data_IF_472116218266
#
_entry.id   IF_472116218266
#
_cell.length_a   1.000
_cell.length_b   1.000
_cell.length_c   1.000
_cell.angle_alpha   90.00
_cell.angle_beta   90.00
_cell.angle_gamma   90.00
#
_symmetry.space_group_name_H-M   'P 1'
#
loop_
_entity.id
_entity.type
_entity.pdbx_description
1 polymer ?
#
# COMPACT_ATOMS: atom_id res chain seq x y z
N UNK A 1 -12.06 -17.30 -3.74
CA UNK A 1 -12.73 -17.93 -4.90
C UNK A 1 -12.54 -17.14 -5.54
N UNK A 2 -11.74 -16.47 -6.98
CA UNK A 2 -11.77 -15.34 -7.19
C UNK A 2 -12.45 -15.85 -8.66
N UNK A 3 -13.58 -15.21 -9.25
CA UNK A 3 -14.65 -15.10 -9.98
C UNK A 3 -13.52 -14.70 -11.45
N UNK A 4 -12.87 -15.16 -12.34
CA UNK A 4 -12.47 -14.39 -13.09
C UNK A 4 -13.82 -14.99 -13.85
N UNK A 5 -14.85 -14.28 -14.84
CA UNK A 5 -15.63 -14.52 -15.66
C UNK A 5 -14.81 -13.76 -16.57
N UNK A 6 -14.45 -14.31 -18.07
CA UNK A 6 -13.85 -14.23 -19.24
C UNK A 6 -15.12 -13.20 -19.81
N UNK A 7 -16.02 -13.01 -19.20
CA UNK A 7 -17.03 -12.50 -20.62
C UNK A 7 -18.45 -11.60 -20.29
N UNK A 8 -17.36 -10.53 -19.62
CA UNK A 8 -18.71 -9.45 -18.72
C UNK A 8 -17.63 -8.55 -19.75
N UNK A 9 -18.71 -8.16 -20.38
CA UNK A 9 -18.43 -6.60 -21.31
C UNK A 9 -17.49 -5.62 -20.59
N UNK A 10 -16.23 -5.47 -21.01
CA UNK A 10 -15.84 -4.01 -20.37
C UNK A 10 -16.22 -3.00 -20.84
N UNK A 11 -17.09 -1.80 -19.43
CA UNK A 11 -17.48 -1.42 -19.44
C UNK A 11 -17.15 0.58 -20.32
N UNK A 12 -15.40 0.20 -20.32
CA UNK A 12 -14.56 1.42 -20.29
C UNK A 12 -13.59 0.90 -19.15
N UNK A 13 -12.31 2.00 -19.37
CA UNK A 13 -11.15 1.96 -18.21
C UNK A 13 -11.42 3.07 -17.31
N UNK A 14 -10.81 2.87 -15.99
CA UNK A 14 -10.75 4.10 -14.93
C UNK A 14 -9.51 3.68 -14.69
N UNK A 15 -8.65 5.20 -14.99
CA UNK A 15 -7.02 5.90 -14.54
C UNK A 15 -7.40 5.32 -13.00
N UNK A 16 -6.67 4.53 -12.33
CA UNK A 16 -6.09 4.09 -11.22
C UNK A 16 -4.66 4.58 -10.77
N UNK A 17 -4.37 5.12 -9.68
CA UNK A 17 -2.95 4.67 -9.22
C UNK A 17 -2.62 3.38 -9.18
N UNK A 18 -1.33 3.87 -9.69
CA UNK A 18 -0.59 1.99 -9.51
C UNK A 18 0.19 1.48 -8.18
N UNK A 19 -0.98 1.02 -7.29
CA UNK A 19 -0.23 0.70 -5.96
C UNK A 19 0.78 0.26 -6.23
N UNK A 20 1.47 -0.79 -7.10
CA UNK A 20 2.50 -1.57 -7.58
C UNK A 20 3.31 -0.95 -7.42
N UNK A 21 3.71 0.20 -8.08
CA UNK A 21 4.68 0.70 -8.47
C UNK A 21 5.58 1.45 -7.18
N UNK A 22 4.65 1.86 -6.12
CA UNK A 22 4.83 2.55 -4.60
C UNK A 22 5.54 1.94 -3.60
N UNK A 23 5.63 0.69 -4.18
CA UNK A 23 6.32 -0.33 -2.97
C UNK A 23 7.97 -0.05 -2.79
N UNK A 24 8.54 0.32 -3.86
CA UNK A 24 9.80 0.97 -3.16
C UNK A 24 9.90 2.36 -2.72
N UNK A 25 8.86 3.15 -3.05
CA UNK A 25 8.49 4.15 -2.08
C UNK A 25 8.15 4.33 -0.90
N UNK A 26 7.46 3.13 -1.10
CA UNK A 26 6.52 2.84 0.71
C UNK A 26 8.13 1.83 1.72
N UNK A 27 8.99 1.23 1.21
CA UNK A 27 10.31 0.84 1.74
C UNK A 27 11.21 2.18 2.59
N UNK A 28 11.71 3.00 1.36
CA UNK A 28 12.25 3.93 1.45
C UNK A 28 11.20 5.21 2.82
N UNK A 29 10.32 5.29 2.75
CA UNK A 29 9.34 6.09 3.49
C UNK A 29 9.67 5.20 4.90
N UNK A 30 8.69 4.12 5.10
CA UNK A 30 9.80 3.61 6.23
C UNK A 30 11.10 2.82 6.86
N UNK A 31 11.47 2.87 6.42
CA UNK A 31 13.00 3.24 6.69
C UNK A 31 13.60 4.38 7.11
N UNK A 32 12.90 5.55 6.62
CA UNK A 32 13.33 6.73 7.22
C UNK A 32 12.67 6.78 8.39
N UNK A 33 10.91 6.47 8.40
CA UNK A 33 10.50 6.76 10.01
C UNK A 33 11.37 5.88 10.62
N UNK A 34 11.80 4.39 10.45
CA UNK A 34 12.52 3.55 11.30
C UNK A 34 14.05 4.36 11.90
N UNK A 35 14.53 5.11 10.86
CA UNK A 35 15.84 5.75 11.05
C UNK A 35 15.89 6.82 12.11
N UNK A 36 14.70 7.92 11.51
CA UNK A 36 13.99 8.93 12.75
C UNK A 36 14.00 8.00 14.14
N UNK A 37 13.30 7.21 14.28
CA UNK A 37 13.13 6.88 15.71
C UNK A 37 13.93 6.70 16.47
N UNK A 38 14.75 5.63 15.22
CA UNK A 38 15.77 4.30 16.33
C UNK A 38 17.36 5.31 16.26
N UNK A 39 17.64 7.16 15.98
CA UNK A 39 18.53 7.59 16.57
C UNK A 39 18.28 8.25 17.56
N UNK A 40 17.06 8.87 17.97
CA UNK A 40 16.66 9.07 19.56
C UNK A 40 17.25 7.98 20.70
N UNK A 41 17.70 6.72 20.14
CA UNK A 41 17.75 5.57 21.07
C UNK A 41 18.79 5.89 21.84
N UNK A 42 19.02 5.76 22.91
CA UNK A 42 20.96 5.22 23.42
C UNK A 42 21.51 3.80 22.90
N UNK A 43 22.46 4.10 22.73
CA UNK A 43 23.17 2.60 22.29
C UNK A 43 23.09 1.58 22.65
N UNK A 44 21.81 0.49 23.17
CA UNK A 44 21.73 -0.59 23.91
C UNK A 44 22.77 -1.62 22.96
N UNK A 45 23.65 -2.29 24.48
CA UNK A 45 24.63 -3.16 23.64
C UNK A 45 23.41 -4.67 24.55
N UNK A 46 22.87 -5.22 23.38
CA UNK A 46 22.47 -6.31 24.22
C UNK A 46 21.85 -7.37 22.79
N UNK A 47 22.66 -8.24 22.74
CA UNK A 47 22.57 -9.26 21.64
C UNK A 47 21.63 -10.14 21.51
N UNK A 48 20.74 -10.12 22.60
CA UNK A 48 19.68 -10.93 22.49
C UNK A 48 17.50 -10.96 23.17
N UNK A 49 18.01 -9.73 23.31
CA UNK A 49 16.46 -9.26 23.59
C UNK A 49 15.87 -7.70 22.87
N UNK A 50 16.57 -7.35 21.82
CA UNK A 50 16.36 -6.29 21.12
C UNK A 50 15.33 -6.85 20.11
N UNK A 51 15.65 -7.99 19.34
CA UNK A 51 14.61 -8.16 18.05
C UNK A 51 13.12 -8.37 18.47
N UNK A 52 12.42 -8.67 19.46
CA UNK A 52 10.95 -8.34 19.66
C UNK A 52 10.85 -6.52 19.26
N UNK A 53 11.62 -5.79 20.02
CA UNK A 53 11.70 -4.58 20.05
C UNK A 53 11.48 -3.87 18.65
N UNK A 54 13.04 -4.07 18.03
CA UNK A 54 12.82 -4.06 16.56
C UNK A 54 11.83 -4.09 15.62
N UNK A 55 11.64 -5.44 15.65
CA UNK A 55 10.33 -5.87 14.91
C UNK A 55 9.11 -5.35 14.97
N UNK A 56 8.60 -4.76 16.10
CA UNK A 56 7.75 -3.72 16.44
C UNK A 56 7.61 -1.95 15.77
N UNK A 57 9.10 -1.73 16.17
CA UNK A 57 9.39 -0.78 15.46
C UNK A 57 9.32 -0.35 13.93
N UNK A 58 10.00 -1.74 13.49
CA UNK A 58 9.71 -2.05 11.63
C UNK A 58 8.38 -1.84 11.27
N UNK A 59 7.14 -2.44 12.20
CA UNK A 59 5.98 -2.63 11.72
C UNK A 59 4.97 -1.28 11.89
N UNK A 60 5.63 -0.78 13.37
CA UNK A 60 4.93 0.83 13.68
C UNK A 60 5.57 1.37 12.24
N UNK A 61 6.72 1.42 11.96
CA UNK A 61 7.24 2.65 10.43
C UNK A 61 6.38 2.26 9.16
N UNK A 62 5.87 0.77 9.00
CA UNK A 62 5.33 0.36 7.64
C UNK A 62 3.99 0.52 8.23
N UNK A 63 3.94 0.82 8.95
CA UNK A 63 1.94 1.19 9.15
C UNK A 63 2.08 2.92 9.46
N UNK A 64 2.60 3.80 9.33
CA UNK A 64 3.06 4.85 9.24
C UNK A 64 2.85 5.67 8.00
N UNK A 65 4.14 4.78 7.53
CA UNK A 65 4.33 5.40 5.86
C UNK A 65 2.98 4.38 4.99
N UNK A 66 2.08 3.66 5.14
CA UNK A 66 1.16 3.48 4.78
C UNK A 66 0.40 4.77 4.81
N UNK A 67 -0.22 4.84 5.99
CA UNK A 67 -1.04 6.21 6.67
C UNK A 67 -0.78 7.08 5.81
N UNK A 68 0.55 7.50 5.43
CA UNK A 68 0.78 9.12 5.09
C UNK A 68 0.63 8.69 3.62
N UNK A 69 1.22 7.34 3.16
CA UNK A 69 1.31 6.99 1.34
C UNK A 69 -0.92 7.34 0.56
N UNK A 70 -1.51 6.69 1.65
CA UNK A 70 -2.93 6.60 1.38
C UNK A 70 -3.68 7.55 1.73
N UNK A 71 -2.89 8.71 2.80
CA UNK A 71 -3.07 10.41 2.50
C UNK A 71 -3.42 10.95 1.03
N UNK A 72 -1.86 11.15 0.77
CA UNK A 72 -1.13 11.65 -0.15
C UNK A 72 -2.00 11.24 -2.01
N UNK A 73 -1.86 9.59 -1.62
CA UNK A 73 -2.58 8.97 -2.56
C UNK A 73 -4.11 9.70 -3.00
N UNK A 74 -4.50 9.59 -1.69
CA UNK A 74 -6.31 9.91 -2.16
C UNK A 74 -6.07 11.77 -2.63
N UNK A 75 -5.45 12.31 -2.07
CA UNK A 75 -5.76 14.00 -2.14
C UNK A 75 -5.36 14.55 -3.57
N UNK A 76 -3.79 14.07 -3.79
CA UNK A 76 -3.24 14.48 -5.12
C UNK A 76 -2.57 12.72 -6.16
N UNK A 77 -3.59 12.51 -6.69
CA UNK A 77 -3.87 11.18 -7.58
C UNK A 77 -2.52 11.76 -8.83
N UNK A 78 -2.44 12.76 -9.06
CA UNK A 78 -1.72 13.17 -9.99
C UNK A 78 -0.29 13.40 -9.62
N UNK A 79 0.40 12.87 -8.49
CA UNK A 79 1.70 12.92 -8.20
C UNK A 79 1.93 11.96 -8.68
N UNK A 80 1.23 10.95 -9.36
CA UNK A 80 1.85 9.25 -8.94
C UNK A 80 1.35 8.73 -10.47
N UNK A 81 1.87 7.54 -10.94
CA UNK A 81 1.62 6.93 -12.18
C UNK A 81 0.55 6.14 -11.78
N UNK A 82 -0.38 6.17 -12.67
CA UNK A 82 -1.60 6.05 -13.30
C UNK A 82 -1.59 4.19 -14.22
N UNK A 83 -2.71 3.98 -13.86
CA UNK A 83 -2.79 2.65 -14.62
C UNK A 83 -4.47 2.62 -15.67
N UNK A 84 -4.84 2.18 -16.24
CA UNK A 84 -6.06 2.07 -17.01
C UNK A 84 -6.31 0.85 -16.73
N UNK A 85 -7.58 0.43 -15.71
CA UNK A 85 -8.03 -0.67 -14.94
C UNK A 85 -9.51 -0.73 -15.45
N UNK A 86 -9.91 -1.83 -16.34
CA UNK A 86 -10.98 -1.71 -16.88
C UNK A 86 -12.02 -2.46 -15.23
N UNK A 87 -13.29 -1.55 -16.14
CA UNK A 87 -14.47 -1.64 -14.84
C UNK A 87 -15.53 -2.45 -16.35
N UNK A 88 -16.17 -3.97 -15.30
CA UNK A 88 -17.06 -4.37 -16.03
C UNK A 88 -18.34 -3.93 -15.59
N UNK A 89 -19.46 -4.11 -17.13
CA UNK A 89 -20.85 -3.48 -16.88
C UNK A 89 -21.59 -5.01 -16.54
N UNK A 90 -22.58 -4.49 -15.05
CA UNK A 90 -23.40 -5.16 -14.56
C UNK A 90 -24.33 -6.33 -15.51
N UNK A 91 -24.23 -7.23 -15.97
CA UNK A 91 -25.08 -8.07 -16.89
C UNK A 91 -26.32 -8.82 -16.08
N UNK A 92 -27.38 -7.97 -16.65
CA UNK A 92 -28.87 -8.29 -15.63
C UNK A 92 -28.95 -9.96 -15.04
N UNK A 93 -28.26 -11.01 -15.75
CA UNK A 93 -28.01 -11.86 -14.86
C UNK A 93 -27.52 -12.30 -13.89
N UNK A 94 -26.89 -11.14 -12.79
CA UNK A 94 -26.66 -11.14 -11.31
C UNK A 94 -27.61 -10.53 -10.56
N UNK A 95 -28.82 -10.42 -10.92
CA UNK A 95 -29.89 -10.21 -10.20
C UNK A 95 -30.54 -11.14 -9.87
N UNK A 96 -30.49 -11.87 -8.63
CA UNK A 96 -31.04 -13.35 -7.94
C UNK A 96 -32.78 -12.62 -8.60
N UNK A 97 -33.78 -13.21 -9.44
CA UNK A 97 -34.93 -13.38 -8.99
C UNK A 97 -35.41 -14.02 -8.20
#
# INVERSE_FOLDING_TARGET
MTSTNPAGDIGGYRREVDFQKLGPALIIASSLVLAIRTARWPPTHSDGLANMEWEKEIEHSVRIAKIVLSHVTARCPEMFQTKDVPWYVATDDEVPR
#
